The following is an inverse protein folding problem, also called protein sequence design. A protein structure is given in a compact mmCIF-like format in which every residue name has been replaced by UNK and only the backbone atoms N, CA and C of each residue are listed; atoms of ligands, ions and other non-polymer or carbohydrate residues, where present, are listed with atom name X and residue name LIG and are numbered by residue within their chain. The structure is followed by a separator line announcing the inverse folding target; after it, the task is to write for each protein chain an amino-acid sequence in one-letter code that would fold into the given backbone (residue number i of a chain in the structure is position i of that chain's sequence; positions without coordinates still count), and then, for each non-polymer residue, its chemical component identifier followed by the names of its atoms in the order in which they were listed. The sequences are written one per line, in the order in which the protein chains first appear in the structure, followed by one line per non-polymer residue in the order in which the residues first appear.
data_IF_670725515450
#
_entry.id   IF_670725515450
#
_cell.length_a   1.000
_cell.length_b   1.000
_cell.length_c   1.000
_cell.angle_alpha   90.00
_cell.angle_beta   90.00
_cell.angle_gamma   90.00
#
_symmetry.space_group_name_H-M   'P 1'
#
loop_
_entity.id
_entity.type
_entity.pdbx_description
1 polymer ?
#
# COMPACT_ATOMS: atom_id res chain seq x y z
N UNK A 1 35.47 -19.67 -16.62
CA UNK A 1 36.79 -20.70 -17.44
C UNK A 1 35.74 -21.53 -16.26
N UNK A 2 35.71 -21.34 -14.64
CA UNK A 2 35.73 -22.13 -13.63
C UNK A 2 34.23 -23.19 -13.90
N UNK A 3 33.25 -22.66 -14.44
CA UNK A 3 32.31 -23.72 -14.75
C UNK A 3 32.12 -24.13 -15.50
N UNK A 4 32.69 -24.16 -16.65
CA UNK A 4 32.47 -24.80 -18.22
C UNK A 4 33.48 -25.93 -17.57
N UNK A 5 35.01 -25.51 -17.39
CA UNK A 5 35.90 -26.96 -17.05
C UNK A 5 34.87 -27.82 -16.03
N UNK A 6 34.26 -27.53 -15.48
CA UNK A 6 33.70 -28.49 -14.45
C UNK A 6 32.26 -29.40 -15.44
N UNK A 7 31.47 -28.40 -16.12
CA UNK A 7 31.24 -28.93 -17.22
C UNK A 7 31.53 -30.14 -17.67
N UNK A 8 32.36 -29.91 -18.52
CA UNK A 8 33.65 -31.06 -19.25
C UNK A 8 33.91 -31.81 -18.57
N UNK A 9 34.01 -31.62 -17.01
CA UNK A 9 34.80 -32.56 -16.62
C UNK A 9 33.59 -34.24 -16.03
N UNK A 10 32.31 -33.37 -15.70
CA UNK A 10 30.84 -34.19 -15.22
C UNK A 10 30.80 -34.69 -16.56
N UNK A 11 31.11 -34.30 -18.07
CA UNK A 11 30.48 -34.96 -18.62
C UNK A 11 31.81 -36.38 -19.00
N UNK A 12 32.96 -35.84 -18.90
CA UNK A 12 34.07 -36.97 -19.60
C UNK A 12 33.38 -38.61 -17.72
N UNK A 13 33.30 -38.26 -17.09
CA UNK A 13 33.36 -38.70 -15.80
C UNK A 13 32.31 -39.64 -15.80
N UNK A 14 30.92 -38.52 -16.58
CA UNK A 14 29.52 -39.60 -16.77
C UNK A 14 29.99 -41.00 -18.11
N UNK A 15 30.16 -40.46 -18.51
CA UNK A 15 30.97 -40.83 -20.06
C UNK A 15 31.59 -42.68 -19.91
N UNK A 16 32.47 -42.14 -18.59
CA UNK A 16 33.44 -43.49 -17.92
C UNK A 16 32.68 -44.22 -17.39
N UNK A 17 31.44 -43.52 -16.58
CA UNK A 17 30.56 -44.62 -15.65
C UNK A 17 30.72 -44.51 -14.38
N UNK A 18 31.79 -43.46 -14.01
CA UNK A 18 32.13 -43.10 -12.62
C UNK A 18 31.14 -42.20 -12.01
N UNK A 19 30.07 -41.38 -12.26
CA UNK A 19 29.02 -40.53 -12.00
C UNK A 19 27.83 -41.05 -12.89
N UNK A 20 26.45 -40.88 -12.12
CA UNK A 20 25.38 -40.30 -13.26
C UNK A 20 25.36 -38.83 -13.43
N UNK A 21 26.29 -38.25 -14.03
CA UNK A 21 26.20 -36.66 -13.95
C UNK A 21 24.99 -36.11 -14.64
N UNK A 22 24.44 -34.91 -14.37
CA UNK A 22 23.57 -33.90 -14.72
C UNK A 22 24.13 -32.48 -14.54
N UNK A 23 23.40 -31.78 -15.23
CA UNK A 23 24.36 -30.05 -15.26
C UNK A 23 23.03 -29.19 -15.96
N UNK A 24 22.94 -28.14 -14.44
CA UNK A 24 21.85 -27.43 -15.06
C UNK A 24 22.66 -25.81 -14.95
N UNK A 25 22.77 -25.33 -16.40
CA UNK A 25 23.05 -23.99 -16.11
C UNK A 25 22.05 -22.99 -15.93
N UNK A 26 22.10 -22.45 -14.49
CA UNK A 26 20.50 -21.86 -14.01
C UNK A 26 20.66 -20.00 -14.35
N UNK A 27 19.53 -19.74 -14.55
CA UNK A 27 19.25 -17.96 -15.32
C UNK A 27 19.27 -17.34 -13.48
N UNK A 28 19.40 -16.18 -13.51
CA UNK A 28 19.36 -15.15 -12.34
C UNK A 28 18.03 -15.49 -11.88
N UNK A 29 19.13 -16.36 -10.06
CA UNK A 29 17.09 -16.56 -9.48
C UNK A 29 17.09 -15.31 -8.77
N UNK A 30 15.31 -15.11 -8.86
CA UNK A 30 15.11 -13.75 -7.87
C UNK A 30 13.47 -14.00 -7.77
N UNK A 31 12.97 -13.68 -6.76
CA UNK A 31 13.98 -12.95 -6.05
C UNK A 31 14.49 -13.10 -5.03
N UNK A 32 16.03 -12.74 -4.29
CA UNK A 32 16.36 -13.68 -3.46
C UNK A 32 16.21 -13.09 -2.08
N UNK A 33 16.04 -13.22 -0.91
CA UNK A 33 15.42 -12.65 -0.09
C UNK A 33 16.49 -12.52 0.85
N UNK A 34 17.83 -12.43 0.66
CA UNK A 34 19.36 -11.85 1.15
C UNK A 34 19.79 -10.78 -0.11
N UNK A 35 20.33 -9.90 0.08
CA UNK A 35 20.75 -9.05 -0.62
C UNK A 35 22.49 -9.44 -0.81
N UNK A 36 22.29 -9.63 -2.26
CA UNK A 36 24.00 -9.70 -3.13
C UNK A 36 24.61 -8.24 -3.57
N UNK A 37 26.20 -8.50 -4.02
CA UNK A 37 26.47 -6.89 -4.69
C UNK A 37 26.44 -7.80 -6.54
N UNK A 38 26.16 -8.57 -6.83
CA UNK A 38 26.24 -8.78 -8.26
C UNK A 38 25.34 -8.14 -9.08
N UNK A 39 26.25 -7.80 -10.11
CA UNK A 39 25.65 -7.47 -11.21
C UNK A 39 24.30 -7.58 -11.18
N UNK A 40 23.57 -8.36 -11.38
CA UNK A 40 22.60 -8.79 -11.75
C UNK A 40 21.10 -8.61 -10.92
N UNK A 41 21.92 -8.27 -9.42
CA UNK A 41 20.87 -7.79 -7.74
C UNK A 41 19.89 -6.96 -7.86
N UNK A 42 19.83 -6.20 -9.02
CA UNK A 42 18.79 -4.90 -9.10
C UNK A 42 17.23 -5.72 -9.49
N UNK A 43 17.75 -7.03 -10.82
CA UNK A 43 16.73 -8.19 -10.63
C UNK A 43 15.86 -8.91 -9.77
N UNK A 44 16.57 -8.19 -8.29
CA UNK A 44 16.20 -9.31 -7.08
C UNK A 44 15.20 -7.77 -6.44
N UNK A 45 15.97 -6.42 -6.28
CA UNK A 45 16.14 -5.08 -5.39
C UNK A 45 14.75 -4.66 -6.01
N UNK A 46 14.20 -4.77 -7.32
CA UNK A 46 13.24 -4.11 -7.61
C UNK A 46 12.17 -4.78 -7.34
N UNK A 47 11.98 -5.77 -6.88
CA UNK A 47 11.23 -6.78 -5.94
C UNK A 47 11.41 -6.92 -4.76
N UNK A 48 11.97 -7.34 -4.14
CA UNK A 48 12.65 -7.74 -2.69
C UNK A 48 12.20 -6.22 -1.83
N UNK A 49 12.72 -5.09 -1.92
CA UNK A 49 13.19 -3.79 -1.10
C UNK A 49 11.66 -3.65 -1.48
N UNK A 50 10.76 -2.97 -2.24
CA UNK A 50 9.22 -1.81 -2.15
C UNK A 50 8.11 -3.16 -1.70
N UNK A 51 8.71 -4.67 -1.53
CA UNK A 51 7.78 -5.57 -1.11
C UNK A 51 7.80 -5.68 0.65
N UNK A 52 9.17 -5.01 1.17
CA UNK A 52 9.15 -4.86 2.30
C UNK A 52 9.20 -3.91 3.36
N UNK A 53 8.63 -2.72 2.15
CA UNK A 53 8.18 -1.17 2.43
C UNK A 53 9.59 -0.38 2.23
N UNK A 54 10.49 -0.74 2.06
CA UNK A 54 12.11 -0.41 1.85
C UNK A 54 11.96 0.31 1.06
N UNK A 55 12.95 1.53 0.28
CA UNK A 55 13.45 2.23 -1.05
C UNK A 55 14.03 1.07 -1.31
N UNK A 56 13.80 1.36 -2.94
CA UNK A 56 15.05 0.54 -3.90
C UNK A 56 15.47 1.75 -4.88
N UNK A 57 16.68 2.02 -4.84
CA UNK A 57 17.83 2.78 -5.51
C UNK A 57 18.23 1.79 -6.97
N UNK A 58 17.55 1.56 -8.00
CA UNK A 58 18.27 0.87 -8.70
C UNK A 58 19.45 1.54 -9.79
N UNK A 59 20.34 0.68 -9.74
CA UNK A 59 21.19 1.60 -10.71
C UNK A 59 21.87 1.19 -12.33
N UNK A 60 20.64 0.22 -12.74
CA UNK A 60 20.49 -0.44 -14.00
C UNK A 60 19.29 0.91 -14.31
N UNK A 61 19.74 0.85 -16.22
CA UNK A 61 18.17 0.84 -16.79
C UNK A 61 17.24 0.25 -16.76
N UNK A 62 15.44 0.92 -17.10
CA UNK A 62 14.56 0.21 -16.97
C UNK A 62 14.19 -0.81 -17.92
N UNK A 63 15.05 -0.28 -18.95
CA UNK A 63 14.51 -1.44 -20.24
C UNK A 63 15.78 -2.48 -20.31
N UNK A 64 16.65 -2.34 -19.58
CA UNK A 64 17.61 -3.50 -19.53
C UNK A 64 17.01 -4.97 -19.13
N UNK A 65 17.49 -6.27 -20.26
CA UNK A 65 16.71 -7.19 -20.33
C UNK A 65 17.49 -7.80 -19.76
N UNK A 66 16.97 -8.76 -19.07
CA UNK A 66 17.66 -10.53 -18.85
C UNK A 66 17.08 -11.34 -18.43
N UNK A 67 17.88 -12.92 -18.10
CA UNK A 67 17.15 -14.10 -18.14
C UNK A 67 17.06 -14.53 -16.79
N UNK A 68 15.50 -14.38 -16.05
CA UNK A 68 15.63 -14.53 -15.15
C UNK A 68 14.49 -15.68 -14.67
N UNK A 69 14.54 -16.46 -13.51
CA UNK A 69 13.76 -17.40 -13.04
C UNK A 69 13.77 -17.40 -11.64
N UNK A 70 12.29 -17.66 -11.11
CA UNK A 70 11.57 -18.44 -9.91
C UNK A 70 12.47 -19.34 -9.01
N UNK A 71 12.82 -18.45 -7.98
CA UNK A 71 13.21 -19.91 -7.04
C UNK A 71 12.32 -21.31 -6.57
N UNK A 72 11.08 -21.36 -6.77
CA UNK A 72 9.91 -22.12 -6.53
C UNK A 72 10.44 -23.27 -7.67
N UNK A 73 10.41 -22.42 -9.47
CA UNK A 73 10.19 -23.01 -9.93
C UNK A 73 11.60 -23.66 -10.48
N UNK A 74 12.43 -23.40 -10.48
CA UNK A 74 14.49 -23.86 -10.03
C UNK A 74 14.11 -25.01 -9.58
N UNK A 75 13.85 -25.10 -8.13
CA UNK A 75 13.72 -26.36 -6.92
C UNK A 75 13.16 -27.28 -7.70
N UNK A 76 12.01 -26.99 -8.06
CA UNK A 76 11.55 -28.03 -8.64
C UNK A 76 12.12 -28.57 -9.98
N UNK A 77 12.53 -27.93 -10.90
CA UNK A 77 13.15 -28.04 -11.84
C UNK A 77 14.97 -29.17 -11.75
N UNK A 78 15.13 -28.57 -10.56
CA UNK A 78 16.29 -29.58 -10.20
C UNK A 78 16.27 -30.69 -9.41
N UNK A 79 15.02 -30.62 -8.68
CA UNK A 79 14.33 -31.99 -8.47
C UNK A 79 13.98 -32.88 -9.30
N UNK A 80 13.39 -32.48 -10.20
CA UNK A 80 13.09 -33.35 -11.56
C UNK A 80 14.25 -33.61 -12.35
N UNK A 81 15.22 -32.79 -12.81
CA UNK A 81 16.45 -33.41 -13.28
C UNK A 81 17.48 -34.34 -12.75
N UNK A 82 17.55 -33.95 -11.15
CA UNK A 82 18.19 -34.75 -10.30
C UNK A 82 17.34 -36.50 -10.46
N UNK A 83 15.89 -36.75 -10.27
CA UNK A 83 15.06 -37.56 -10.57
C UNK A 83 15.28 -38.62 -11.84
N UNK A 84 15.17 -37.93 -12.79
CA UNK A 84 15.27 -38.32 -14.40
C UNK A 84 16.13 -39.34 -14.50
N UNK A 85 15.10 -41.21 -14.75
CA UNK A 85 16.09 -42.08 -15.66
C UNK A 85 17.59 -41.79 -15.99
N UNK A 86 18.50 -42.37 -16.23
CA UNK A 86 19.67 -42.14 -17.07
C UNK A 86 19.23 -42.17 -18.98
N UNK A 87 18.62 -43.19 -18.99
CA UNK A 87 18.09 -43.69 -20.28
C UNK A 87 17.24 -42.58 -20.68
N UNK A 88 16.77 -41.23 -19.98
CA UNK A 88 16.15 -39.91 -20.61
C UNK A 88 17.38 -39.29 -21.28
N UNK A 89 18.64 -39.14 -21.02
CA UNK A 89 19.48 -38.32 -21.67
C UNK A 89 20.44 -39.50 -22.90
N UNK A 90 19.60 -40.62 -23.45
CA UNK A 90 20.63 -41.68 -24.09
C UNK A 90 20.79 -41.52 -25.49
N UNK A 91 19.82 -40.48 -26.08
CA UNK A 91 20.58 -39.56 -26.84
C UNK A 91 21.06 -38.28 -27.47
N UNK A 92 22.08 -37.97 -26.43
CA UNK A 92 23.12 -37.36 -26.05
C UNK A 92 24.22 -37.53 -25.09
N UNK A 93 25.45 -37.22 -25.43
CA UNK A 93 26.14 -37.43 -24.42
C UNK A 93 26.60 -36.33 -23.83
N UNK A 94 25.72 -35.33 -24.11
CA UNK A 94 26.01 -34.08 -23.32
C UNK A 94 25.23 -34.50 -22.15
N UNK A 95 25.67 -33.84 -20.63
CA UNK A 95 24.77 -33.76 -19.66
C UNK A 95 24.22 -32.73 -18.90
N UNK A 96 25.04 -31.42 -19.72
CA UNK A 96 24.71 -29.81 -19.45
C UNK A 96 23.56 -29.85 -20.52
N UNK A 97 22.42 -28.60 -19.79
CA UNK A 97 21.68 -27.87 -19.95
C UNK A 97 21.13 -26.56 -19.62
N UNK A 98 20.54 -26.02 -20.51
CA UNK A 98 20.17 -24.43 -20.13
C UNK A 98 18.76 -24.65 -19.43
N UNK A 99 18.85 -23.66 -17.98
CA UNK A 99 17.41 -24.19 -17.44
C UNK A 99 16.25 -23.27 -18.40
N UNK A 100 14.89 -23.96 -17.99
CA UNK A 100 14.14 -22.32 -18.70
C UNK A 100 13.99 -21.31 -17.45
N UNK A 101 14.12 -20.18 -18.44
CA UNK A 101 14.04 -18.50 -17.89
C UNK A 101 12.92 -17.97 -18.48
N UNK A 102 12.79 -16.57 -17.85
CA UNK A 102 11.76 -15.55 -18.44
C UNK A 102 12.74 -14.52 -18.86
N UNK A 103 13.02 -13.99 -20.12
CA UNK A 103 13.17 -12.83 -20.33
C UNK A 103 12.54 -11.77 -20.22
N UNK A 104 13.10 -11.17 -19.28
CA UNK A 104 12.25 -9.95 -18.47
C UNK A 104 13.07 -8.61 -18.43
N UNK A 105 12.49 -7.17 -18.56
CA UNK A 105 13.05 -6.15 -18.43
C UNK A 105 12.95 -6.01 -16.53
N UNK A 106 14.08 -4.41 -16.34
CA UNK A 106 13.52 -4.53 -15.06
C UNK A 106 12.39 -3.61 -14.51
N UNK A 107 11.79 -2.69 -15.99
CA UNK A 107 10.18 -2.14 -15.87
C UNK A 107 9.09 -3.25 -15.87
N UNK A 108 9.11 -4.67 -16.44
CA UNK A 108 8.64 -5.61 -16.43
C UNK A 108 8.30 -6.23 -15.20
N UNK A 109 9.34 -6.37 -14.10
CA UNK A 109 9.48 -6.65 -13.11
C UNK A 109 8.79 -5.62 -11.67
N UNK A 110 8.83 -4.13 -12.32
CA UNK A 110 8.07 -3.31 -11.68
C UNK A 110 6.69 -3.39 -11.98
N UNK A 111 6.43 -3.14 -13.47
CA UNK A 111 4.68 -3.45 -13.68
C UNK A 111 3.98 -4.57 -12.55
N UNK A 112 4.75 -5.71 -12.86
CA UNK A 112 4.30 -7.18 -12.57
C UNK A 112 4.62 -7.15 -10.90
N UNK A 113 5.21 -6.56 -10.14
CA UNK A 113 5.00 -5.72 -8.90
C UNK A 113 3.58 -5.49 -8.66
N UNK A 114 3.73 -3.96 -9.58
CA UNK A 114 2.36 -3.51 -9.49
C UNK A 114 1.19 -4.01 -9.51
N UNK A 115 1.27 -5.31 -10.38
CA UNK A 115 0.00 -6.06 -10.60
C UNK A 115 -0.43 -6.78 -9.46
N UNK A 116 0.67 -7.43 -8.69
CA UNK A 116 0.35 -8.59 -7.70
C UNK A 116 -0.07 -7.79 -6.24
N UNK A 117 -0.05 -6.57 -5.78
CA UNK A 117 -0.18 -5.44 -4.94
C UNK A 117 -1.44 -4.89 -4.48
N UNK A 118 -2.34 -5.49 -3.90
CA UNK A 118 -3.43 -4.92 -3.81
C UNK A 118 -3.40 -2.92 -3.36
N UNK A 119 -2.58 -2.66 -2.39
CA UNK A 119 -2.10 -1.44 -1.95
C UNK A 119 -0.71 -0.94 -2.40
N UNK A 120 -0.43 -0.09 -3.64
CA UNK A 120 0.35 0.07 -4.14
C UNK A 120 1.69 0.70 -3.03
N UNK A 121 0.23 1.46 -2.20
CA UNK A 121 1.59 2.37 -1.18
C UNK A 121 2.08 1.78 0.21
N UNK A 122 2.24 1.16 -0.07
CA UNK A 122 2.55 -0.60 0.91
C UNK A 122 4.06 -0.74 0.33
N UNK A 123 4.13 -0.34 -0.82
CA UNK A 123 5.29 -0.42 -1.42
C UNK A 123 6.72 0.76 -1.18
N UNK A 124 7.65 0.02 -0.97
CA UNK A 124 8.67 1.55 -0.78
C UNK A 124 8.76 1.52 -2.50
N UNK A 125 9.63 3.30 -2.03
CA UNK A 125 9.52 3.78 -3.14
C UNK A 125 10.67 3.37 -4.24
N UNK A 126 10.57 3.36 -5.75
CA UNK A 126 11.65 2.68 -6.57
C UNK A 126 12.13 4.21 -7.07
N UNK A 127 13.23 4.39 -7.30
CA UNK A 127 13.93 5.30 -7.99
C UNK A 127 15.20 4.08 -8.92
N UNK A 128 14.95 5.14 -10.50
CA UNK A 128 16.51 4.60 -11.26
C UNK A 128 17.33 5.70 -11.62
N UNK A 129 18.39 5.35 -10.86
CA UNK A 129 19.78 5.93 -10.88
C UNK A 129 21.07 4.95 -11.59
N UNK A 130 20.68 5.46 -13.34
CA UNK A 130 21.18 4.70 -14.06
C UNK A 130 22.88 4.69 -14.01
N UNK A 131 23.80 3.53 -13.73
CA UNK A 131 25.45 3.92 -13.89
C UNK A 131 25.69 2.82 -15.30
N UNK A 132 26.28 4.36 -16.09
CA UNK A 132 26.70 3.61 -17.52
C UNK A 132 27.87 2.42 -17.73
N UNK A 133 28.58 2.34 -16.76
CA UNK A 133 29.56 1.23 -16.57
C UNK A 133 28.27 0.32 -16.17
N UNK A 134 27.76 0.90 -15.23
CA UNK A 134 27.47 -1.35 -14.80
C UNK A 134 26.26 -1.30 -15.55
N UNK A 135 25.62 -0.69 -16.71
CA UNK A 135 24.94 -1.11 -17.46
C UNK A 135 25.50 -1.71 -18.88
N UNK A 136 26.69 -0.97 -19.45
CA UNK A 136 27.59 -1.47 -20.60
C UNK A 136 27.97 -3.16 -19.61
N UNK A 137 28.03 -3.38 -18.67
CA UNK A 137 28.93 -4.91 -18.51
C UNK A 137 27.66 -5.59 -18.39
N UNK A 138 26.93 -5.44 -17.92
CA UNK A 138 25.28 -6.52 -17.81
C UNK A 138 24.92 -6.72 -19.58
N UNK A 139 24.93 -5.44 -20.54
CA UNK A 139 24.50 -5.70 -21.30
C UNK A 139 25.42 -7.03 -22.16
N UNK A 140 26.58 -6.98 -21.80
CA UNK A 140 27.10 -8.51 -22.65
C UNK A 140 26.64 -9.59 -21.81
N UNK A 141 25.73 -9.71 -21.05
CA UNK A 141 25.36 -10.59 -20.47
C UNK A 141 24.52 -11.61 -21.28
N UNK A 142 24.10 -13.05 -21.39
CA UNK A 142 22.62 -13.56 -21.96
C UNK A 142 21.55 -12.92 -21.33
N UNK A 143 20.81 -12.64 -22.54
CA UNK A 143 19.27 -11.85 -22.30
C UNK A 143 18.14 -13.08 -22.96
N UNK A 144 18.80 -14.20 -23.35
CA UNK A 144 17.93 -15.51 -23.51
C UNK A 144 18.61 -16.97 -23.32
N UNK A 145 17.72 -17.39 -22.76
CA UNK A 145 18.04 -19.00 -23.03
C UNK A 145 17.76 -19.86 -23.31
N UNK A 146 17.98 -20.96 -24.24
CA UNK A 146 17.51 -21.68 -24.90
C UNK A 146 17.56 -22.91 -24.11
N UNK A 147 16.52 -23.36 -23.86
CA UNK A 147 15.76 -25.06 -22.82
C UNK A 147 14.95 -25.58 -23.35
N UNK A 148 15.30 -25.56 -25.13
CA UNK A 148 14.42 -26.27 -25.52
C UNK A 148 14.48 -28.02 -25.33
N UNK A 149 15.86 -28.45 -24.90
CA UNK A 149 16.33 -29.67 -24.36
C UNK A 149 15.76 -29.95 -23.20
N UNK A 150 15.69 -28.95 -22.48
CA UNK A 150 15.03 -29.13 -20.68
C UNK A 150 13.99 -28.96 -20.98
N UNK A 151 13.19 -28.14 -21.60
CA UNK A 151 11.12 -28.56 -21.73
C UNK A 151 11.26 -29.83 -22.10
N UNK A 152 11.53 -30.40 -23.32
CA UNK A 152 11.86 -31.70 -23.79
C UNK A 152 11.57 -32.84 -22.41
N UNK A 153 12.21 -32.62 -22.06
CA UNK A 153 12.63 -33.83 -20.73
C UNK A 153 11.68 -33.05 -19.46
N UNK A 154 10.89 -32.32 -19.92
CA UNK A 154 9.54 -32.05 -18.67
C UNK A 154 9.69 -30.89 -18.05
N UNK A 155 11.03 -30.32 -17.91
CA UNK A 155 11.02 -28.97 -16.95
C UNK A 155 10.22 -27.97 -17.49
N UNK A 156 9.91 -27.07 -16.31
CA UNK A 156 8.72 -26.29 -16.50
C UNK A 156 9.72 -24.43 -16.71
N UNK A 157 8.99 -23.44 -17.32
CA UNK A 157 9.57 -22.00 -17.08
C UNK A 157 8.48 -21.53 -16.06
N UNK A 158 8.73 -20.70 -15.20
CA UNK A 158 7.80 -19.87 -14.75
C UNK A 158 6.56 -19.01 -15.50
N UNK A 159 5.49 -19.17 -15.25
CA UNK A 159 4.12 -18.46 -16.01
C UNK A 159 4.39 -17.07 -16.15
N UNK A 160 5.07 -16.46 -15.62
CA UNK A 160 4.81 -14.53 -15.85
C UNK A 160 5.93 -14.24 -14.74
N UNK A 161 6.23 -12.80 -14.51
CA UNK A 161 6.99 -12.50 -13.69
C UNK A 161 6.26 -12.22 -12.84
N UNK A 162 4.70 -11.83 -12.34
CA UNK A 162 4.01 -11.77 -11.38
C UNK A 162 3.81 -12.78 -10.87
N UNK A 163 3.70 -13.72 -11.43
CA UNK A 163 3.73 -15.23 -10.53
C UNK A 163 5.01 -15.22 -9.32
N UNK A 164 6.40 -15.14 -10.21
CA UNK A 164 7.59 -14.70 -9.34
C UNK A 164 7.09 -13.68 -8.35
N UNK A 165 6.34 -12.37 -8.34
CA UNK A 165 6.46 -11.56 -7.54
C UNK A 165 5.54 -11.71 -6.47
N UNK A 166 4.30 -12.82 -6.67
CA UNK A 166 3.48 -13.09 -5.73
C UNK A 166 3.96 -14.14 -4.85
N UNK A 167 4.65 -15.25 -5.40
CA UNK A 167 5.63 -16.04 -5.06
C UNK A 167 6.37 -16.00 -3.64
N UNK A 168 6.91 -14.55 -4.10
CA UNK A 168 7.99 -14.27 -3.01
C UNK A 168 6.96 -13.49 -2.18
N UNK A 169 5.98 -12.61 -2.43
CA UNK A 169 5.26 -11.66 -1.54
C UNK A 169 4.21 -13.21 -0.09
N UNK A 170 3.68 -14.12 -1.03
CA UNK A 170 3.32 -14.76 0.11
C UNK A 170 4.25 -15.59 1.08
N UNK A 171 5.66 -15.75 0.70
CA UNK A 171 6.64 -16.61 1.38
C UNK A 171 7.76 -15.47 2.41
N UNK A 172 7.76 -14.67 1.90
CA UNK A 172 8.87 -13.69 2.68
C UNK A 172 8.41 -12.33 2.60
N UNK A 173 7.20 -11.68 2.85
CA UNK A 173 6.50 -10.72 3.13
C UNK A 173 5.88 -10.39 4.67
N UNK A 174 6.08 -10.41 5.52
CA UNK A 174 5.44 -10.25 6.54
C UNK A 174 3.62 -9.44 6.17
N UNK A 175 2.60 -10.61 6.71
CA UNK A 175 1.57 -10.13 6.07
C UNK A 175 0.91 -8.44 7.22
N UNK A 176 1.83 -8.29 7.99
CA UNK A 176 1.29 -7.15 8.70
C UNK A 176 1.95 -6.03 8.48
N UNK A 177 3.08 -5.94 6.87
CA UNK A 177 3.42 -5.20 6.25
C UNK A 177 2.79 -4.66 4.75
N UNK A 178 1.48 -5.37 4.65
CA UNK A 178 0.41 -5.49 3.77
C UNK A 178 -0.77 -5.12 4.44
N UNK A 179 -0.52 -3.95 5.06
CA UNK A 179 -1.91 -3.38 6.00
C UNK A 179 -2.86 -2.55 4.67
N UNK A 180 -3.91 -3.67 4.38
CA UNK A 180 -4.80 -3.16 3.24
C UNK A 180 -5.44 -1.34 3.51
N UNK A 181 -5.61 -0.22 2.73
CA UNK A 181 -6.38 0.50 2.70
C UNK A 181 -7.90 0.00 3.13
N UNK A 182 -8.28 0.46 4.07
CA UNK A 182 -9.65 0.41 4.65
C UNK A 182 -10.75 1.00 4.07
N UNK A 183 -12.09 0.81 4.27
CA UNK A 183 -13.09 1.65 4.22
C UNK A 183 -13.04 2.11 5.63
N UNK A 184 -13.47 3.53 5.99
CA UNK A 184 -13.81 3.75 7.48
C UNK A 184 -14.57 2.99 8.42
N UNK A 185 -15.67 2.33 7.98
CA UNK A 185 -16.74 1.88 9.02
C UNK A 185 -16.05 0.53 8.82
N UNK A 186 -14.64 -0.11 8.66
CA UNK A 186 -13.37 -1.33 8.97
C UNK A 186 -12.31 -0.55 10.08
N UNK A 187 -12.37 0.53 10.02
CA UNK A 187 -11.25 1.22 10.45
C UNK A 187 -11.80 0.82 12.41
N UNK A 188 -11.09 0.25 13.25
CA UNK A 188 -11.10 -0.49 13.97
C UNK A 188 -11.35 1.07 15.57
N UNK A 189 -11.03 2.01 14.77
CA UNK A 189 -10.86 2.92 16.08
C UNK A 189 -11.92 3.98 15.60
N UNK A 190 -12.88 3.39 14.21
CA UNK A 190 -14.31 4.07 14.31
C UNK A 190 -15.32 3.39 14.62
N UNK A 191 -15.40 3.84 15.65
CA UNK A 191 -16.91 3.43 15.60
C UNK A 191 -18.49 4.12 15.12
N UNK A 192 -19.06 3.75 13.86
CA UNK A 192 -20.41 4.23 13.77
C UNK A 192 -21.28 4.55 14.62
N UNK A 193 -21.57 5.66 15.44
CA UNK A 193 -22.16 6.00 16.56
C UNK A 193 -23.94 6.81 16.19
N UNK A 194 -23.96 7.29 14.73
CA UNK A 194 -25.16 7.51 14.37
C UNK A 194 -25.07 7.98 12.86
N UNK A 195 -26.07 7.52 12.37
CA UNK A 195 -26.17 7.31 10.39
C UNK A 195 -27.66 7.51 10.23
N UNK A 196 -27.78 8.55 9.32
CA UNK A 196 -29.43 8.93 8.51
C UNK A 196 -29.03 9.50 7.07
N UNK A 197 -29.72 9.75 6.23
CA UNK A 197 -30.29 10.18 4.98
C UNK A 197 -28.77 11.45 4.68
N UNK A 198 -28.52 12.47 6.44
CA UNK A 198 -27.58 13.54 5.93
C UNK A 198 -26.19 13.01 6.37
N UNK A 199 -26.28 12.38 6.98
CA UNK A 199 -24.37 12.66 8.04
C UNK A 199 -24.45 11.27 8.16
N UNK A 200 -23.25 10.80 8.55
CA UNK A 200 -22.85 9.31 9.45
C UNK A 200 -21.68 9.99 10.55
N UNK A 201 -21.72 10.04 11.81
CA UNK A 201 -20.93 10.07 12.68
C UNK A 201 -20.02 8.82 13.47
N UNK A 202 -19.13 9.10 13.41
CA UNK A 202 -17.81 7.93 13.75
C UNK A 202 -17.58 8.78 14.90
N UNK A 203 -17.84 8.15 16.37
CA UNK A 203 -16.92 8.23 17.48
C UNK A 203 -15.28 7.71 17.39
N UNK A 204 -14.49 8.30 17.28
CA UNK A 204 -12.94 8.03 16.84
C UNK A 204 -11.92 8.26 18.29
N UNK A 205 -11.85 7.47 18.56
CA UNK A 205 -10.39 7.01 19.73
C UNK A 205 -9.29 6.01 19.76
N UNK A 206 -8.37 6.97 19.75
CA UNK A 206 -6.93 6.09 19.46
C UNK A 206 -6.42 6.50 20.45
N UNK A 207 -5.79 5.10 21.32
CA UNK A 207 -4.64 5.48 22.38
C UNK A 207 -3.29 5.87 21.93
N UNK A 208 -2.77 6.32 22.83
CA UNK A 208 -1.29 7.20 22.84
C UNK A 208 -0.43 5.90 23.00
N UNK A 209 0.72 6.20 21.51
CA UNK A 209 1.45 5.03 21.22
C UNK A 209 0.54 4.41 20.23
N UNK A 210 -0.34 4.62 19.76
CA UNK A 210 -1.23 3.59 18.75
C UNK A 210 -1.50 4.59 17.76
N UNK A 211 -2.15 3.79 16.54
CA UNK A 211 -2.44 4.11 14.90
C UNK A 211 -3.66 3.54 14.77
N UNK A 212 -4.10 3.91 13.61
CA UNK A 212 -5.27 3.75 13.00
C UNK A 212 -5.02 3.09 12.02
N UNK A 213 -5.92 2.15 11.14
CA UNK A 213 -4.95 1.94 9.69
C UNK A 213 -5.28 2.93 8.59
N UNK A 214 -4.32 2.49 8.12
CA UNK A 214 -4.68 3.41 6.64
C UNK A 214 -6.06 3.06 6.22
N UNK A 215 -7.10 4.43 6.05
CA UNK A 215 -8.42 4.23 5.52
C UNK A 215 -8.51 5.65 4.57
N UNK A 216 -9.86 5.25 3.97
CA UNK A 216 -10.18 6.23 2.88
C UNK A 216 -11.22 6.98 3.24
N UNK A 217 -11.74 8.64 3.05
CA UNK A 217 -12.75 9.54 3.43
C UNK A 217 -13.05 9.59 2.22
N UNK A 218 -14.05 9.12 1.71
CA UNK A 218 -14.98 9.17 0.16
C UNK A 218 -15.83 10.59 0.45
N UNK A 219 -16.42 11.13 1.02
CA UNK A 219 -17.20 12.73 1.55
C UNK A 219 -16.72 13.38 2.73
N UNK A 220 -17.13 14.64 2.34
CA UNK A 220 -16.89 16.04 3.08
C UNK A 220 -16.82 15.46 4.66
N UNK A 221 -15.99 15.81 5.18
CA UNK A 221 -16.09 15.26 6.88
C UNK A 221 -15.70 16.75 7.52
N UNK A 222 -16.81 16.68 8.78
CA UNK A 222 -16.39 17.79 10.07
C UNK A 222 -15.83 17.25 11.44
N UNK A 223 -14.31 17.71 11.59
CA UNK A 223 -13.97 16.61 12.80
C UNK A 223 -13.77 17.42 13.98
N UNK A 224 -14.64 17.05 14.73
CA UNK A 224 -14.73 17.95 16.22
C UNK A 224 -13.60 16.72 16.68
N UNK A 225 -12.72 17.93 17.56
CA UNK A 225 -11.79 17.70 18.45
C UNK A 225 -12.06 17.57 20.29
N UNK A 226 -12.06 16.42 21.35
CA UNK A 226 -12.36 16.90 22.10
C UNK A 226 -11.26 16.20 23.36
N UNK A 227 -10.25 15.92 22.97
CA UNK A 227 -9.13 16.07 23.44
C UNK A 227 -7.88 16.82 22.89
N UNK A 228 -7.02 17.49 23.48
CA UNK A 228 -5.66 18.30 22.67
C UNK A 228 -4.60 16.88 23.06
N UNK A 229 -4.13 16.91 21.83
CA UNK A 229 -3.19 15.19 21.52
C UNK A 229 -2.45 15.83 20.44
N UNK A 230 -0.91 15.53 20.56
CA UNK A 230 0.20 15.75 19.12
C UNK A 230 -0.70 14.45 19.00
N UNK A 231 -0.07 14.36 17.60
CA UNK A 231 -0.11 13.56 16.45
C UNK A 231 0.31 13.37 15.29
N UNK A 232 0.68 12.44 14.69
CA UNK A 232 1.54 12.27 13.36
C UNK A 232 0.47 11.96 12.04
N UNK A 233 -0.11 12.73 11.72
CA UNK A 233 -0.16 12.21 10.22
C UNK A 233 0.07 11.49 8.98
N UNK A 234 -0.33 10.69 8.59
CA UNK A 234 0.73 9.91 7.01
C UNK A 234 -0.54 9.99 6.10
N UNK A 235 -0.53 10.78 5.00
CA UNK A 235 -1.50 10.46 3.98
C UNK A 235 -1.14 8.89 2.49
N UNK A 236 -1.60 8.83 2.14
CA UNK A 236 -1.54 7.95 0.63
C UNK A 236 -0.09 8.29 -0.06
N UNK A 237 1.31 7.91 0.04
CA UNK A 237 2.37 8.43 -0.95
C UNK A 237 2.74 9.55 -0.25
N UNK A 238 2.84 10.26 0.53
CA UNK A 238 3.30 11.93 1.70
C UNK A 238 4.02 10.88 2.30
N UNK A 239 5.16 12.02 2.70
CA UNK A 239 5.75 11.73 4.34
C UNK A 239 4.93 12.11 5.44
N UNK A 240 5.37 11.54 6.62
CA UNK A 240 4.40 12.20 7.92
C UNK A 240 4.40 12.86 8.27
N UNK A 241 3.68 13.69 8.69
CA UNK A 241 3.75 15.35 9.44
C UNK A 241 3.01 15.25 10.56
N UNK A 242 3.74 16.20 11.43
CA UNK A 242 3.50 16.38 12.70
C UNK A 242 2.09 17.56 12.78
N UNK A 243 0.97 17.40 14.16
CA UNK A 243 -0.06 17.81 14.16
C UNK A 243 -0.39 18.20 15.73
N UNK A 244 -1.08 19.36 16.05
CA UNK A 244 -1.27 19.31 17.34
C UNK A 244 -2.91 19.77 17.46
N UNK A 245 -3.54 18.65 17.66
CA UNK A 245 -5.58 18.72 17.88
C UNK A 245 -5.44 19.64 18.84
N UNK A 246 -6.24 20.59 18.63
CA UNK A 246 -6.74 21.48 20.33
C UNK A 246 -8.23 21.02 20.40
N UNK A 247 -8.25 20.91 21.49
CA UNK A 247 -9.72 20.67 22.29
C UNK A 247 -10.82 21.86 21.99
N UNK A 248 -11.88 21.16 21.49
CA UNK A 248 -13.08 22.31 20.69
C UNK A 248 -12.49 22.86 19.56
N UNK A 249 -11.35 22.38 19.11
CA UNK A 249 -11.39 22.34 17.15
C UNK A 249 -12.17 21.87 16.41
N UNK A 250 -12.94 22.50 15.74
CA UNK A 250 -13.21 21.80 14.75
C UNK A 250 -12.69 21.83 12.93
N UNK A 251 -12.27 20.92 12.75
CA UNK A 251 -11.97 20.66 11.14
C UNK A 251 -12.40 20.29 10.12
N UNK A 252 -12.16 20.69 8.97
CA UNK A 252 -13.02 20.41 7.61
C UNK A 252 -11.72 19.87 6.77
N UNK A 253 -12.47 18.51 6.10
CA UNK A 253 -12.24 17.93 4.88
C UNK A 253 -12.61 18.00 3.82
N UNK A 254 -12.72 18.06 2.62
CA UNK A 254 -12.86 18.57 1.43
C UNK A 254 -12.60 17.14 0.71
N UNK A 255 -13.53 16.44 0.58
CA UNK A 255 -13.03 14.91 0.56
C UNK A 255 -13.69 15.01 -1.31
N UNK A 256 -14.69 15.18 -1.09
CA UNK A 256 -15.95 15.13 -2.12
C UNK A 256 -15.05 15.70 -3.59
N UNK A 257 -14.08 16.14 -3.38
CA UNK A 257 -13.25 16.80 -4.52
C UNK A 257 -11.86 15.90 -4.89
N UNK A 258 -11.33 15.83 -3.88
CA UNK A 258 -10.16 14.47 -3.33
C UNK A 258 -10.22 13.57 -2.30
N UNK A 259 -10.56 12.54 -2.61
CA UNK A 259 -10.27 11.25 -1.14
C UNK A 259 -9.04 11.74 -0.83
N UNK A 260 -9.49 11.67 0.76
CA UNK A 260 -8.32 11.42 1.92
C UNK A 260 -8.38 10.46 2.13
N UNK A 261 -6.75 9.47 1.85
CA UNK A 261 -6.64 8.33 2.12
C UNK A 261 -5.35 8.62 3.30
N UNK A 262 -5.66 8.44 4.37
CA UNK A 262 -4.44 8.58 5.78
C UNK A 262 -4.76 7.57 6.65
N UNK A 263 -3.42 7.72 7.87
CA UNK A 263 -3.49 7.11 8.82
C UNK A 263 -3.62 8.05 10.06
N UNK A 264 -3.59 8.33 11.21
CA UNK A 264 -2.82 9.24 12.19
C UNK A 264 -2.40 7.76 13.64
N UNK A 265 -1.31 8.74 13.61
CA UNK A 265 -0.53 7.93 14.68
C UNK A 265 -0.71 9.27 16.25
N UNK A 266 -1.07 8.61 17.17
CA UNK A 266 -1.19 9.11 18.50
C UNK A 266 -0.11 9.55 19.53
N UNK A 267 0.91 9.98 19.15
CA UNK A 267 2.40 10.41 20.15
C UNK A 267 2.48 10.33 21.64
N UNK A 268 1.54 10.30 22.14
CA UNK A 268 1.60 10.75 23.58
C UNK A 268 0.57 10.45 24.15
N UNK A 269 0.14 10.81 25.18
CA UNK A 269 -1.26 10.85 25.98
C UNK A 269 -1.52 12.39 25.84
N UNK A 270 -2.71 13.19 25.99
CA UNK A 270 -4.41 11.65 26.00
C UNK A 270 -4.79 10.76 25.66
N UNK A 271 -5.77 9.99 25.12
CA UNK A 271 -6.54 9.03 23.99
C UNK A 271 -6.77 10.19 23.17
N UNK A 272 -6.38 10.29 22.09
CA UNK A 272 -7.06 11.07 20.93
C UNK A 272 -8.38 10.80 20.31
N UNK A 273 -9.57 11.61 21.12
CA UNK A 273 -10.59 11.41 20.62
C UNK A 273 -11.58 12.68 19.70
N UNK A 274 -11.92 12.45 18.86
CA UNK A 274 -12.55 13.24 17.79
C UNK A 274 -14.23 12.06 17.24
N UNK A 275 -15.00 13.47 17.00
CA UNK A 275 -16.12 12.88 16.45
C UNK A 275 -15.85 13.25 15.03
N UNK A 276 -15.70 12.35 14.02
CA UNK A 276 -15.61 12.66 12.40
C UNK A 276 -17.21 12.30 11.95
N UNK A 277 -17.63 13.73 11.34
CA UNK A 277 -19.00 13.51 10.56
C UNK A 277 -19.29 13.90 9.55
N UNK A 278 -19.42 12.52 8.44
CA UNK A 278 -19.42 12.77 7.13
C UNK A 278 -20.53 13.38 6.81
N UNK A 279 -20.43 14.33 5.70
CA UNK A 279 -21.80 15.16 5.03
C UNK A 279 -22.25 14.06 3.74
N UNK A 280 -22.75 12.99 4.17
CA UNK A 280 -23.66 11.99 3.69
C UNK A 280 -24.06 11.98 2.19
N UNK A 281 -25.26 13.24 2.69
CA UNK A 281 -26.06 13.91 2.23
C UNK A 281 -26.53 14.42 0.64
N UNK A 282 -24.99 14.97 0.03
CA UNK A 282 -25.10 15.81 -1.10
C UNK A 282 -24.51 15.02 -2.35
N UNK A 283 -24.65 13.60 -2.28
CA UNK A 283 -23.80 13.26 -3.58
C UNK A 283 -24.33 12.83 -4.70
N UNK A 284 -25.87 13.50 -4.87
CA UNK A 284 -27.27 13.47 -5.95
C UNK A 284 -27.15 14.79 -6.71
N UNK A 285 -26.74 16.11 -6.23
CA UNK A 285 -27.09 16.98 -6.86
C UNK A 285 -25.85 18.35 -7.34
N UNK A 286 -25.64 18.46 -8.29
CA UNK A 286 -25.05 19.47 -9.09
C UNK A 286 -25.24 20.43 -8.10
N UNK A 287 -23.85 21.01 -7.87
CA UNK A 287 -23.99 22.34 -7.28
C UNK A 287 -24.94 23.48 -8.58
N UNK A 288 -25.95 24.20 -7.85
CA UNK A 288 -26.45 25.46 -8.73
C UNK A 288 -25.35 26.13 -9.17
N UNK A 289 -25.45 26.47 -10.50
CA UNK A 289 -24.21 27.30 -10.89
C UNK A 289 -24.29 28.66 -10.63
N UNK A 290 -25.30 29.14 -9.72
CA UNK A 290 -24.93 30.07 -9.01
C UNK A 290 -25.46 30.11 -7.39
N UNK A 291 -24.59 29.38 -6.68
CA UNK A 291 -25.43 29.67 -5.39
C UNK A 291 -26.02 30.59 -4.96
N UNK A 292 -27.42 30.87 -4.36
CA UNK A 292 -27.65 32.33 -3.84
C UNK A 292 -26.74 32.45 -2.78
N UNK A 293 -25.98 33.83 -2.60
CA UNK A 293 -25.49 34.44 -1.59
C UNK A 293 -26.39 34.23 -0.56
N UNK A 294 -27.08 33.18 0.45
CA UNK A 294 -27.95 33.38 2.00
C UNK A 294 -27.16 34.32 2.51
N UNK A 295 -27.19 35.66 2.48
CA UNK A 295 -26.80 36.56 3.61
C UNK A 295 -27.57 35.35 4.92
N UNK A 296 -26.04 35.28 5.73
CA UNK A 296 -26.72 34.13 6.82
C UNK A 296 -27.60 34.87 7.80
N UNK A 297 -28.75 34.43 7.82
CA UNK A 297 -30.49 34.75 8.84
C UNK A 297 -29.58 35.36 10.36
N UNK A 298 -30.03 36.51 10.63
CA UNK A 298 -29.43 37.15 12.42
C UNK A 298 -29.49 35.36 13.30
N UNK A 299 -28.42 34.80 13.81
CA UNK A 299 -28.23 33.90 14.08
C UNK A 299 -28.87 34.41 15.81
N UNK A 300 -29.73 33.77 16.59
CA UNK A 300 -29.88 34.23 18.28
C UNK A 300 -28.36 34.63 19.08
N UNK A 301 -28.54 35.54 19.66
CA UNK A 301 -27.61 35.89 20.27
C UNK A 301 -26.70 34.74 21.04
N UNK A 302 -25.47 34.70 21.49
CA UNK A 302 -24.72 33.56 21.95
C UNK A 302 -24.27 32.87 21.48
N UNK A 303 -24.63 32.30 19.86
CA UNK A 303 -24.17 31.62 18.59
C UNK A 303 -23.12 32.47 17.72
N UNK A 304 -21.84 32.09 17.87
CA UNK A 304 -20.63 32.71 17.59
C UNK A 304 -20.07 31.80 16.24
N UNK A 305 -19.99 32.22 15.02
CA UNK A 305 -19.77 31.57 13.86
C UNK A 305 -18.51 31.13 14.12
N UNK A 306 -17.80 29.99 13.70
CA UNK A 306 -16.46 29.42 13.98
C UNK A 306 -16.05 28.97 12.28
N UNK A 307 -16.67 28.84 11.43
CA UNK A 307 -16.50 27.76 10.12
C UNK A 307 -17.76 28.04 9.24
N UNK A 308 -17.58 28.19 8.10
CA UNK A 308 -18.52 28.57 6.66
C UNK A 308 -17.98 28.19 6.01
N UNK A 309 -18.42 27.11 4.87
CA UNK A 309 -18.60 26.38 3.93
C UNK A 309 -19.90 26.07 3.27
N UNK A 310 -19.56 25.75 1.70
CA UNK A 310 -20.77 25.15 0.99
C UNK A 310 -21.42 23.95 1.54
N UNK A 311 -22.12 23.95 2.24
CA UNK A 311 -23.12 23.20 2.56
C UNK A 311 -23.46 22.86 3.95
N UNK A 312 -22.39 23.32 4.95
CA UNK A 312 -22.33 23.22 6.32
C UNK A 312 -21.55 24.95 7.12
N UNK A 313 -22.08 25.00 8.12
CA UNK A 313 -21.74 25.94 9.51
C UNK A 313 -21.48 25.77 10.36
N UNK A 314 -20.21 25.97 11.27
CA UNK A 314 -20.08 25.35 12.91
C UNK A 314 -20.49 26.94 13.41
N UNK A 315 -20.99 26.96 14.27
CA UNK A 315 -21.30 27.42 15.65
C UNK A 315 -20.55 27.11 16.96
N UNK A 316 -20.08 28.37 17.57
CA UNK A 316 -19.46 27.91 19.45
C UNK A 316 -20.99 28.74 20.09
N UNK A 317 -21.57 27.81 20.95
CA UNK A 317 -22.12 28.28 22.30
C UNK A 317 -21.17 27.84 23.06
N UNK A 318 -21.10 28.99 24.23
CA UNK A 318 -20.46 29.07 25.52
C UNK A 318 -21.70 29.05 26.48
N UNK A 319 -21.73 28.01 26.84
CA UNK A 319 -22.85 28.14 28.33
C UNK A 319 -22.26 27.40 29.39
N UNK A 320 -22.43 28.18 30.17
CA UNK A 320 -22.00 28.71 31.68
C UNK A 320 -22.72 27.80 32.75
N UNK A 321 -22.34 27.63 33.70
CA UNK A 321 -22.86 25.77 34.44
C UNK A 321 -24.32 26.97 35.15
N UNK A 322 -25.53 25.90 35.22
CA UNK A 322 -26.32 26.54 35.77
C UNK A 322 -27.34 27.59 34.69
N UNK A 323 -26.81 27.80 33.53
CA UNK A 323 -27.16 28.94 32.34
C UNK A 323 -28.29 27.90 31.31
N UNK A 324 -29.41 29.01 30.85
CA UNK A 324 -29.82 28.10 29.91
C UNK A 324 -29.75 28.96 28.88
N UNK A 325 -29.75 28.40 27.48
CA UNK A 325 -30.02 29.04 26.16
C UNK A 325 -31.01 28.94 25.33
N UNK A 326 -31.85 29.73 24.84
CA UNK A 326 -32.98 29.56 24.14
C UNK A 326 -32.54 30.23 22.71
N UNK A 327 -33.18 29.32 21.82
CA UNK A 327 -33.09 30.39 20.52
C UNK A 327 -33.75 29.82 19.16
N UNK A 328 -34.44 30.78 18.24
CA UNK A 328 -34.70 29.66 16.77
C UNK A 328 -33.21 29.30 16.39
N UNK A 329 -33.52 28.33 15.46
CA UNK A 329 -32.41 28.14 14.38
C UNK A 329 -32.87 28.24 13.06
N UNK A 330 -32.85 29.01 12.31
CA UNK A 330 -33.64 28.73 10.91
C UNK A 330 -32.75 27.95 9.72
N UNK A 331 -32.83 26.67 10.02
CA UNK A 331 -31.71 25.55 9.36
C UNK A 331 -33.10 24.75 9.79
N UNK A 332 -33.17 23.74 8.06
CA UNK A 332 -33.96 23.08 8.21
C UNK A 332 -33.14 21.01 9.06
N UNK A 333 -31.75 22.06 9.04
CA UNK A 333 -30.68 20.69 9.55
C UNK A 333 -29.82 21.31 10.61
N UNK A 334 -29.79 20.56 11.55
CA UNK A 334 -28.75 21.00 13.18
C UNK A 334 -28.13 19.83 13.55
N UNK A 335 -27.21 19.94 13.49
CA UNK A 335 -26.40 19.02 14.58
C UNK A 335 -25.88 19.55 15.60
N UNK A 336 -26.17 19.12 16.79
CA UNK A 336 -25.74 20.02 18.48
C UNK A 336 -24.59 18.63 18.97
N UNK A 337 -23.44 19.37 18.51
CA UNK A 337 -22.67 18.23 19.33
C UNK A 337 -21.64 19.27 20.71
N UNK A 338 -22.39 18.13 21.91
CA UNK A 338 -21.72 18.88 23.17
C UNK A 338 -20.30 18.17 23.56
N UNK A 339 -19.70 20.12 23.89
CA UNK A 339 -18.34 19.05 24.73
C UNK A 339 -18.20 18.39 26.24
N UNK A 340 -17.13 17.40 26.21
CA UNK A 340 -16.81 16.49 27.36
C UNK A 340 -17.03 17.72 28.58
N UNK A 341 -17.59 17.24 29.83
CA UNK A 341 -17.93 17.49 30.84
C UNK A 341 -18.91 18.44 31.26
N UNK A 342 -19.80 18.27 30.05
CA UNK A 342 -21.46 19.16 30.58
C UNK A 342 -22.25 18.15 30.82
N UNK A 343 -22.99 18.24 31.35
CA UNK A 343 -24.37 17.73 31.87
C UNK A 343 -25.84 18.50 31.25
N UNK A 344 -25.86 18.27 29.78
CA UNK A 344 -26.73 19.51 29.21
C UNK A 344 -28.21 18.65 29.37
N UNK A 345 -29.66 19.54 29.66
CA UNK A 345 -30.48 19.00 29.18
C UNK A 345 -30.88 20.02 28.32
N UNK A 346 -31.28 19.18 27.06
CA UNK A 346 -31.96 20.02 26.04
C UNK A 346 -33.19 19.52 25.54
N UNK A 347 -34.23 19.93 24.61
CA UNK A 347 -35.47 20.09 24.18
C UNK A 347 -35.47 20.92 23.02
N UNK A 348 -36.03 19.62 21.76
CA UNK A 348 -36.90 21.20 20.51
C UNK A 348 -37.79 21.19 21.21
N UNK A 349 -38.46 22.95 20.69
CA UNK A 349 -39.19 23.58 21.06
C UNK A 349 -40.07 22.75 19.50
N UNK A 350 -41.49 23.15 19.22
CA UNK A 350 -42.87 22.81 17.93
C UNK A 350 -41.67 22.90 17.41
N UNK A 351 -41.66 21.85 15.76
CA UNK A 351 -41.67 22.35 14.13
C UNK A 351 -43.01 22.95 13.35
N UNK A 352 -42.44 24.37 13.91
CA UNK A 352 -43.46 25.26 13.08
C UNK A 352 -43.46 24.95 11.16
#
# INVERSE_FOLDING_TARGET
MTKACMELLINDFTRRNFVDGRVARLPTVIPRPEPNSGLPAAFSDVLREPLRGRPAVLRLKPDMKHAVCGYRVLIRNLIHLANLPAAAFAESIDRCMNMPALSVTLEDLHKSLLAVVKDPSTLGKISYEPDSELCAKLSTFHQNMDATRARALGMMGDSSAAAIAADFAAEYVDPALLKPVVEIYEEPRHWLAFANEHVRVFRVENPPGDTTLMHVHRVDSLYFFFTAASVQGTKLNEEPKDDVLTCGEVRYGDHGNCLLTHKIYNKGPPVMMCLDVELAGFQNEAPPAKRPKIESPDLPAGLRLTKERPGARVHNLDLAAGSSWSGRIPFHRALFVVHCGAHVQGGLGDRL
#
